data_IF_559843342608
#
_entry.id   IF_559843342608
#
_cell.length_a   1.000
_cell.length_b   1.000
_cell.length_c   1.000
_cell.angle_alpha   90.00
_cell.angle_beta   90.00
_cell.angle_gamma   90.00
#
_symmetry.space_group_name_H-M   'P 1'
#
loop_
_entity.id
_entity.type
_entity.pdbx_description
1 polymer ?
#
# COMPACT_ATOMS: atom_id res chain seq x y z
N UNK A 1 -22.02 39.85 -29.60
CA UNK A 1 -21.02 39.72 -28.25
C UNK A 1 -21.63 39.75 -27.20
N UNK A 2 -21.55 38.85 -26.36
CA UNK A 2 -22.75 38.17 -25.24
C UNK A 2 -22.06 39.56 -24.11
N UNK A 3 -22.78 40.16 -23.19
CA UNK A 3 -21.88 40.99 -21.87
C UNK A 3 -22.55 39.75 -20.77
N UNK A 4 -21.42 39.12 -20.77
CA UNK A 4 -21.54 38.88 -19.54
C UNK A 4 -21.65 39.56 -18.39
N UNK A 5 -22.87 39.77 -17.59
CA UNK A 5 -23.23 40.66 -16.16
C UNK A 5 -22.01 40.47 -15.11
N UNK A 6 -21.25 41.38 -14.92
CA UNK A 6 -20.45 41.85 -13.92
C UNK A 6 -20.84 40.97 -13.09
N UNK A 7 -19.80 39.80 -12.92
CA UNK A 7 -19.68 38.62 -12.04
C UNK A 7 -18.91 38.73 -10.74
N UNK A 8 -19.29 39.46 -9.63
CA UNK A 8 -18.83 39.90 -8.47
C UNK A 8 -18.91 38.29 -7.64
N UNK A 9 -17.47 38.35 -6.91
CA UNK A 9 -17.37 37.25 -6.08
C UNK A 9 -17.34 37.76 -4.75
N UNK A 10 -17.34 37.21 -3.35
CA UNK A 10 -17.65 37.46 -2.10
C UNK A 10 -16.30 36.06 -1.71
N UNK A 11 -15.50 36.69 -1.05
CA UNK A 11 -13.94 36.22 -0.23
C UNK A 11 -15.00 36.09 1.29
N UNK A 12 -15.00 34.81 1.84
CA UNK A 12 -15.85 34.42 3.12
C UNK A 12 -14.79 35.06 4.29
N UNK A 13 -13.50 34.70 4.20
CA UNK A 13 -12.61 35.50 5.21
C UNK A 13 -10.70 35.82 4.17
N UNK A 14 -10.82 37.05 4.57
CA UNK A 14 -9.61 37.99 4.27
C UNK A 14 -8.62 38.07 5.24
N UNK A 15 -7.25 37.83 5.34
CA UNK A 15 -6.97 38.30 6.90
C UNK A 15 -6.13 39.82 7.07
N UNK A 16 -6.43 40.40 8.21
CA UNK A 16 -6.20 41.93 7.78
C UNK A 16 -4.63 42.32 7.22
N UNK A 17 -3.46 41.58 6.73
CA UNK A 17 -2.74 42.02 5.69
C UNK A 17 -2.90 41.88 4.04
N UNK A 18 -3.98 41.14 3.76
CA UNK A 18 -4.43 41.28 2.59
C UNK A 18 -5.49 42.66 1.98
N UNK A 19 -4.25 42.86 1.65
CA UNK A 19 -4.59 44.53 1.19
C UNK A 19 -5.15 44.60 -0.63
N UNK A 20 -6.06 45.07 -0.84
CA UNK A 20 -6.81 45.61 -2.22
C UNK A 20 -5.35 44.88 -2.97
N UNK A 21 -4.43 45.75 -3.22
CA UNK A 21 -3.30 45.43 -4.22
C UNK A 21 -2.75 44.21 -4.27
N UNK A 22 -2.77 43.40 -2.90
CA UNK A 22 -2.41 42.32 -2.75
C UNK A 22 -3.72 41.02 -3.33
N UNK A 23 -4.81 40.96 -3.14
CA UNK A 23 -5.47 40.45 -3.50
C UNK A 23 -6.21 40.76 -5.21
N UNK A 24 -5.95 41.79 -5.66
CA UNK A 24 -5.72 42.11 -7.36
C UNK A 24 -4.37 41.32 -7.66
N UNK A 25 -3.36 41.76 -7.55
CA UNK A 25 -2.62 41.06 -7.85
C UNK A 25 -2.39 39.44 -7.83
N UNK A 26 -2.63 38.78 -6.77
CA UNK A 26 -2.85 37.69 -6.79
C UNK A 26 -4.22 36.88 -7.78
N UNK A 27 -5.32 37.46 -8.17
CA UNK A 27 -6.52 36.85 -8.94
C UNK A 27 -5.91 37.20 -10.41
N UNK A 28 -5.73 38.13 -10.69
CA UNK A 28 -4.40 38.80 -12.13
C UNK A 28 -3.27 37.17 -12.03
N UNK A 29 -2.00 37.41 -11.43
CA UNK A 29 -1.10 36.34 -11.74
C UNK A 29 -1.60 34.97 -11.48
N UNK A 30 -2.56 34.65 -10.91
CA UNK A 30 -2.67 33.59 -10.85
C UNK A 30 -4.52 33.01 -12.24
N UNK A 31 -4.19 33.96 -12.75
CA UNK A 31 -4.72 34.22 -14.32
C UNK A 31 -6.29 33.94 -13.76
N UNK A 32 -7.07 34.86 -12.66
CA UNK A 32 -8.79 34.28 -12.68
C UNK A 32 -8.94 35.91 -13.76
N UNK A 33 -8.34 36.80 -13.29
CA UNK A 33 -9.42 37.63 -14.70
C UNK A 33 -9.12 38.99 -13.48
N UNK A 34 -9.49 40.48 -14.10
CA UNK A 34 -9.14 41.74 -14.07
C UNK A 34 -9.76 42.28 -12.82
N UNK A 35 -9.98 42.44 -11.88
CA UNK A 35 -10.60 43.27 -10.70
C UNK A 35 -10.64 44.84 -11.00
N UNK A 36 -11.70 45.12 -11.25
CA UNK A 36 -12.89 46.41 -11.01
C UNK A 36 -12.52 47.04 -9.81
N UNK A 37 -13.26 46.63 -8.98
CA UNK A 37 -13.40 47.51 -7.41
C UNK A 37 -13.24 45.71 -6.15
N UNK A 38 -12.49 46.45 -4.99
CA UNK A 38 -13.16 45.54 -4.21
C UNK A 38 -13.33 46.50 -2.71
N UNK A 39 -14.27 45.71 -2.38
CA UNK A 39 -15.31 46.58 -1.22
C UNK A 39 -14.55 45.12 -0.23
N UNK A 40 -13.79 45.72 1.05
CA UNK A 40 -13.69 44.74 2.21
C UNK A 40 -15.09 44.70 3.58
N UNK A 41 -15.32 44.05 3.54
CA UNK A 41 -16.41 44.18 5.20
C UNK A 41 -15.93 43.59 6.43
N UNK A 42 -15.65 44.47 7.39
CA UNK A 42 -15.02 43.98 8.97
C UNK A 42 -16.14 43.09 9.30
N UNK A 43 -15.17 42.32 9.73
CA UNK A 43 -15.80 40.78 10.09
C UNK A 43 -15.13 40.55 12.06
N UNK A 44 -15.50 39.96 12.92
CA UNK A 44 -15.24 39.13 14.00
C UNK A 44 -15.37 38.05 14.33
N UNK A 45 -14.37 36.95 14.12
CA UNK A 45 -14.75 35.95 14.80
C UNK A 45 -15.28 35.48 16.07
N UNK A 46 -15.76 34.09 16.42
CA UNK A 46 -16.39 34.01 17.96
C UNK A 46 -15.41 34.17 19.02
N UNK A 47 -13.53 34.45 18.52
CA UNK A 47 -12.79 34.41 19.59
C UNK A 47 -11.90 36.36 20.08
N UNK A 48 -13.14 36.82 19.31
CA UNK A 48 -12.55 38.55 18.96
C UNK A 48 -11.12 39.01 18.00
N UNK A 49 -11.12 37.67 17.26
CA UNK A 49 -9.88 38.56 16.10
C UNK A 49 -10.74 39.04 14.71
N UNK A 50 -10.51 40.70 14.62
CA UNK A 50 -10.88 40.62 13.48
C UNK A 50 -10.15 40.41 12.35
N UNK A 51 -11.16 40.30 11.06
CA UNK A 51 -11.13 39.66 9.66
C UNK A 51 -11.51 40.87 8.78
N UNK A 52 -11.59 40.40 7.83
CA UNK A 52 -12.28 40.94 6.03
C UNK A 52 -12.86 39.85 5.70
N UNK A 53 -14.21 40.27 5.24
CA UNK A 53 -14.86 39.57 3.84
C UNK A 53 -14.54 40.11 2.61
N UNK A 54 -14.11 40.10 1.68
CA UNK A 54 -14.55 40.87 0.37
C UNK A 54 -14.99 40.53 -0.54
N UNK A 55 -16.14 41.51 -1.02
CA UNK A 55 -16.46 41.35 -2.24
C UNK A 55 -15.67 42.06 -3.63
N UNK A 56 -15.47 41.29 -4.39
CA UNK A 56 -14.23 41.63 -5.32
C UNK A 56 -15.25 41.48 -6.55
N UNK A 57 -15.21 42.86 -7.97
CA UNK A 57 -15.83 43.14 -8.51
C UNK A 57 -15.04 42.82 -9.59
N UNK A 58 -15.18 41.75 -10.90
CA UNK A 58 -14.55 41.75 -11.96
C UNK A 58 -14.68 42.61 -12.95
N UNK A 59 -13.75 43.30 -13.45
CA UNK A 59 -14.13 44.03 -15.36
C UNK A 59 -13.94 43.26 -16.39
N UNK A 60 -13.29 42.38 -16.13
CA UNK A 60 -12.77 41.19 -17.31
C UNK A 60 -12.79 39.71 -16.45
N UNK A 61 -13.21 38.69 -16.84
CA UNK A 61 -12.99 36.92 -16.33
C UNK A 61 -11.83 36.76 -17.31
N UNK A 62 -10.85 35.80 -17.19
CA UNK A 62 -9.91 35.16 -18.45
C UNK A 62 -10.74 34.33 -18.73
N UNK A 63 -10.50 33.62 -19.87
CA UNK A 63 -11.67 32.58 -20.48
C UNK A 63 -10.31 31.32 -20.74
N UNK A 64 -10.09 30.74 -19.59
CA UNK A 64 -9.29 29.63 -19.48
C UNK A 64 -10.08 28.45 -18.74
N UNK A 65 -9.40 27.44 -18.34
CA UNK A 65 -9.84 26.41 -18.08
C UNK A 65 -9.99 26.31 -16.23
N UNK A 66 -9.01 27.42 -15.61
CA UNK A 66 -9.15 27.52 -14.64
C UNK A 66 -10.36 28.10 -13.69
N UNK A 67 -10.78 29.12 -14.74
CA UNK A 67 -12.20 29.77 -14.48
C UNK A 67 -13.30 29.11 -14.64
N UNK A 68 -13.26 28.17 -15.86
CA UNK A 68 -14.15 27.14 -16.09
C UNK A 68 -14.21 26.58 -14.79
N UNK A 69 -13.47 25.65 -14.32
CA UNK A 69 -13.56 24.84 -12.99
C UNK A 69 -13.72 25.62 -12.11
N UNK A 70 -13.61 26.33 -11.95
CA UNK A 70 -13.73 27.11 -10.59
C UNK A 70 -15.53 27.59 -10.37
N UNK A 71 -16.03 28.23 -11.53
CA UNK A 71 -17.16 28.11 -11.79
C UNK A 71 -18.31 26.90 -11.80
N UNK A 72 -17.58 25.70 -12.07
CA UNK A 72 -17.91 24.29 -12.41
C UNK A 72 -17.96 23.58 -11.05
N UNK A 73 -16.97 23.94 -10.22
CA UNK A 73 -17.25 23.81 -8.33
C UNK A 73 -17.52 24.65 -7.98
N UNK A 74 -18.18 25.91 -7.79
CA UNK A 74 -19.44 26.68 -7.25
C UNK A 74 -20.57 25.76 -7.62
N UNK A 75 -20.83 25.38 -8.72
CA UNK A 75 -21.86 24.51 -9.34
C UNK A 75 -21.97 23.32 -8.66
N UNK A 76 -21.32 23.09 -8.14
CA UNK A 76 -20.62 21.45 -7.49
C UNK A 76 -21.20 21.13 -6.09
N UNK A 77 -20.94 22.17 -5.66
CA UNK A 77 -20.58 22.41 -4.06
C UNK A 77 -22.64 22.78 -3.25
N UNK A 78 -22.87 21.96 -2.60
CA UNK A 78 -24.46 22.31 -1.70
C UNK A 78 -24.18 23.89 -1.19
N UNK A 79 -23.09 24.33 -0.96
CA UNK A 79 -23.11 25.96 -0.29
C UNK A 79 -22.81 26.58 -1.64
N UNK A 80 -22.75 26.11 -2.73
CA UNK A 80 -22.20 27.33 -3.64
C UNK A 80 -20.79 28.26 -3.51
N UNK A 81 -19.97 27.20 -2.57
CA UNK A 81 -18.70 28.15 -2.64
C UNK A 81 -17.52 26.96 -3.40
N UNK A 82 -15.94 27.92 -3.86
CA UNK A 82 -15.46 27.19 -4.25
C UNK A 82 -13.92 27.41 -3.54
N UNK A 83 -12.84 27.11 -4.05
CA UNK A 83 -11.51 27.53 -3.36
C UNK A 83 -10.69 27.89 -4.71
N UNK A 84 -9.85 29.47 -4.29
CA UNK A 84 -9.24 29.48 -5.25
C UNK A 84 -7.89 29.83 -4.38
N UNK A 85 -6.94 29.13 -4.69
CA UNK A 85 -5.32 29.47 -4.27
C UNK A 85 -4.72 30.54 -4.81
N UNK A 86 -4.51 31.42 -4.08
CA UNK A 86 -3.66 32.65 -3.53
C UNK A 86 -1.80 32.07 -3.38
N UNK A 87 -1.63 31.50 -2.74
CA UNK A 87 -0.37 30.96 -2.48
C UNK A 87 0.07 29.74 -2.95
N UNK A 88 0.63 29.28 -4.32
CA UNK A 88 0.99 27.86 -4.55
C UNK A 88 1.90 27.38 -3.43
N UNK A 89 3.14 27.86 -2.97
CA UNK A 89 4.07 27.48 -2.18
C UNK A 89 4.05 27.22 -0.71
N UNK A 90 2.52 27.53 -0.50
CA UNK A 90 2.35 27.22 1.15
C UNK A 90 0.11 26.71 1.03
N UNK A 91 0.16 26.82 -0.06
CA UNK A 91 -1.20 26.21 -0.38
C UNK A 91 -2.03 26.66 0.04
N UNK A 92 -2.22 28.20 0.36
CA UNK A 92 -3.24 29.31 0.84
C UNK A 92 -4.49 29.50 0.03
N UNK A 93 -5.18 28.99 0.46
CA UNK A 93 -6.22 29.46 -0.34
C UNK A 93 -7.56 30.35 0.65
N UNK A 94 -8.36 30.96 -0.74
CA UNK A 94 -9.53 31.71 -0.47
C UNK A 94 -10.76 31.02 -0.79
N UNK A 95 -11.70 30.85 0.90
CA UNK A 95 -13.25 30.35 -0.10
C UNK A 95 -13.80 31.61 -0.76
N UNK A 96 -14.42 31.12 -1.96
CA UNK A 96 -15.03 32.01 -2.25
C UNK A 96 -16.98 31.85 -3.11
N UNK A 97 -17.85 32.80 -3.18
CA UNK A 97 -18.83 32.35 -3.57
C UNK A 97 -19.14 33.70 -4.27
N UNK A 98 -20.26 33.05 -5.74
CA UNK A 98 -21.13 33.93 -6.54
C UNK A 98 -21.49 35.33 -5.73
N UNK A 99 -20.91 36.42 -5.59
CA UNK A 99 -22.18 37.58 -4.98
C UNK A 99 -23.30 37.85 -5.67
N UNK A 100 -24.41 36.90 -5.43
CA UNK A 100 -25.47 37.94 -6.03
C UNK A 100 -25.72 38.85 -5.42
N UNK A 101 -26.12 40.20 -5.76
CA UNK A 101 -26.41 41.59 -5.35
C UNK A 101 -28.01 40.88 -5.12
N UNK A 102 -28.35 40.84 -4.00
CA UNK A 102 -30.34 40.61 -4.01
C UNK A 102 -30.62 41.52 -4.93
N UNK A 103 -31.37 41.11 -5.44
CA UNK A 103 -32.19 42.79 -5.81
C UNK A 103 -33.07 42.93 -4.57
N UNK A 104 -32.50 43.92 -3.93
CA UNK A 104 -33.89 44.42 -3.24
C UNK A 104 -35.04 44.83 -3.70
N UNK A 105 -36.46 43.51 -3.42
CA UNK A 105 -37.68 43.61 -3.53
C UNK A 105 -38.03 45.31 -4.53
N UNK A 106 -38.03 44.95 -5.75
CA UNK A 106 -38.83 45.86 -6.69
C UNK A 106 -39.88 45.79 -5.50
N UNK A 107 -40.39 46.71 -5.10
CA UNK A 107 -41.52 47.31 -4.36
C UNK A 107 -42.87 47.09 -5.10
N UNK A 108 -43.93 46.54 -4.73
CA UNK A 108 -45.34 45.67 -5.59
C UNK A 108 -46.19 47.02 -5.73
N UNK A 109 -45.53 48.12 -6.34
CA UNK A 109 -45.90 49.15 -6.37
C UNK A 109 -46.23 49.87 -8.13
N UNK A 110 -47.41 49.06 -8.45
CA UNK A 110 -48.05 49.64 -9.85
C UNK A 110 -47.42 48.95 -11.44
N UNK A 111 -48.22 47.66 -11.45
CA UNK A 111 -48.13 46.91 -12.27
C UNK A 111 -49.94 46.63 -13.18
N UNK A 112 -50.67 48.19 -13.71
CA UNK A 112 -51.92 47.75 -14.19
C UNK A 112 -51.99 48.58 -15.33
N UNK A 113 -50.87 48.53 -15.96
CA UNK A 113 -51.10 49.64 -17.42
C UNK A 113 -49.85 48.88 -18.18
N UNK A 114 -50.02 47.44 -18.39
CA UNK A 114 -49.18 47.21 -19.66
C UNK A 114 -50.29 46.32 -20.54
N UNK A 115 -49.91 46.91 -22.17
CA UNK A 115 -50.85 46.48 -23.07
C UNK A 115 -51.10 45.15 -23.25
N UNK A 116 -51.94 44.48 -23.71
CA UNK A 116 -52.63 43.22 -23.73
C UNK A 116 -51.15 42.29 -24.49
N UNK A 117 -50.51 43.22 -25.44
CA UNK A 117 -49.51 42.83 -25.89
C UNK A 117 -48.28 42.80 -25.53
N UNK A 118 -48.10 43.45 -24.52
CA UNK A 118 -46.90 43.24 -23.79
C UNK A 118 -47.11 42.24 -22.71
N UNK A 119 -48.38 42.00 -22.39
CA UNK A 119 -48.38 40.71 -21.73
C UNK A 119 -47.84 39.14 -21.98
N UNK A 120 -48.78 39.29 -23.38
CA UNK A 120 -48.43 37.91 -24.35
C UNK A 120 -46.61 38.31 -24.77
N UNK A 121 -46.15 39.37 -25.06
CA UNK A 121 -44.97 39.13 -24.88
C UNK A 121 -44.16 38.34 -23.37
N UNK A 122 -44.08 39.12 -22.47
CA UNK A 122 -43.66 38.79 -20.92
C UNK A 122 -43.95 37.17 -20.87
N UNK A 123 -45.43 37.01 -21.18
CA UNK A 123 -45.64 35.70 -21.18
C UNK A 123 -44.62 34.31 -21.86
N UNK A 124 -44.49 34.76 -23.12
CA UNK A 124 -43.90 33.89 -24.20
C UNK A 124 -42.23 33.92 -23.86
N UNK A 125 -41.49 35.11 -23.13
CA UNK A 125 -40.35 34.82 -22.53
C UNK A 125 -40.72 33.87 -21.40
N UNK A 126 -41.11 33.85 -20.23
CA UNK A 126 -41.31 33.29 -19.39
C UNK A 126 -41.41 31.99 -19.81
N UNK A 127 -42.30 31.63 -20.98
CA UNK A 127 -42.18 30.47 -21.06
C UNK A 127 -41.38 29.35 -22.10
N UNK A 128 -40.50 30.42 -22.78
CA UNK A 128 -39.52 30.26 -23.47
C UNK A 128 -38.07 29.75 -22.34
N UNK A 129 -37.96 31.06 -20.78
CA UNK A 129 -37.18 30.13 -20.06
C UNK A 129 -37.59 29.22 -19.40
N UNK A 130 -38.52 28.87 -18.64
CA UNK A 130 -39.11 27.56 -18.59
C UNK A 130 -38.65 26.50 -19.10
N UNK A 131 -39.10 26.22 -20.86
CA UNK A 131 -38.76 25.44 -21.00
C UNK A 131 -37.27 25.27 -21.47
N UNK A 132 -36.37 26.26 -21.09
CA UNK A 132 -34.86 26.42 -21.44
C UNK A 132 -34.76 25.29 -20.17
N UNK A 133 -35.17 26.01 -18.90
CA UNK A 133 -34.88 24.96 -17.15
C UNK A 133 -35.07 23.71 -17.05
N UNK A 134 -36.03 23.64 -17.90
CA UNK A 134 -36.99 22.33 -17.88
C UNK A 134 -35.79 21.60 -18.63
N UNK A 135 -35.04 21.50 -19.43
CA UNK A 135 -34.46 20.66 -20.70
C UNK A 135 -33.13 21.08 -19.85
N UNK A 136 -32.74 21.88 -19.13
CA UNK A 136 -31.36 21.41 -18.55
C UNK A 136 -31.68 20.69 -17.32
N UNK A 137 -32.85 20.81 -16.59
CA UNK A 137 -33.22 19.75 -15.17
C UNK A 137 -33.05 18.33 -15.96
N UNK A 138 -34.01 17.93 -16.84
CA UNK A 138 -34.05 16.80 -17.81
C UNK A 138 -32.46 16.53 -18.15
N UNK A 139 -31.31 16.82 -18.27
CA UNK A 139 -30.26 16.59 -19.02
C UNK A 139 -29.60 16.44 -17.89
N UNK A 140 -29.94 17.37 -16.64
CA UNK A 140 -29.02 16.76 -15.19
C UNK A 140 -29.22 15.58 -14.99
N UNK A 141 -30.36 14.78 -14.66
CA UNK A 141 -31.39 13.78 -14.63
C UNK A 141 -30.57 12.60 -14.83
N UNK A 142 -30.78 12.81 -16.31
CA UNK A 142 -30.34 11.64 -17.15
C UNK A 142 -28.25 11.36 -16.80
N UNK A 143 -27.87 12.67 -16.40
CA UNK A 143 -26.40 12.58 -15.72
C UNK A 143 -26.09 11.83 -14.49
N UNK A 144 -27.16 12.23 -13.70
CA UNK A 144 -26.56 11.71 -12.64
C UNK A 144 -27.55 10.20 -12.31
N UNK A 145 -28.61 9.66 -13.29
CA UNK A 145 -28.94 8.49 -13.42
C UNK A 145 -27.62 7.73 -14.04
N UNK A 146 -27.08 8.16 -15.12
CA UNK A 146 -25.81 7.53 -15.51
C UNK A 146 -24.81 7.19 -14.45
N UNK A 147 -24.36 8.38 -13.43
CA UNK A 147 -23.39 8.31 -12.80
C UNK A 147 -23.71 7.51 -11.12
N UNK A 148 -25.41 6.82 -11.19
CA UNK A 148 -25.74 6.13 -10.01
C UNK A 148 -25.43 4.84 -10.84
N UNK A 149 -25.77 4.62 -11.99
CA UNK A 149 -25.86 3.65 -12.22
C UNK A 149 -24.54 2.58 -12.49
N UNK A 150 -22.94 4.22 -12.84
CA UNK A 150 -21.84 3.42 -12.48
C UNK A 150 -21.54 2.80 -11.54
N UNK A 151 -21.93 3.70 -10.37
CA UNK A 151 -21.19 3.41 -9.13
C UNK A 151 -21.75 2.27 -8.54
N UNK A 152 -23.25 1.96 -8.82
CA UNK A 152 -23.58 0.42 -8.41
C UNK A 152 -22.67 -1.18 -9.70
N UNK A 153 -22.04 -0.44 -10.48
CA UNK A 153 -21.87 -1.45 -11.46
C UNK A 153 -20.23 -1.62 -11.03
N UNK A 154 -19.46 -0.14 -10.51
CA UNK A 154 -18.32 -0.89 -9.79
C UNK A 154 -18.15 -1.15 -8.14
N UNK A 155 -19.75 -1.26 -7.41
CA UNK A 155 -19.67 -1.41 -6.77
C UNK A 155 -19.62 -3.20 -6.34
N UNK A 156 -20.44 -3.42 -7.25
CA UNK A 156 -20.83 -5.11 -7.48
C UNK A 156 -19.60 -5.43 -8.09
N UNK A 157 -19.09 -5.00 -9.03
CA UNK A 157 -17.67 -5.48 -9.42
C UNK A 157 -16.66 -5.43 -7.97
N UNK A 158 -16.50 -4.83 -7.54
CA UNK A 158 -15.90 -4.99 -6.31
C UNK A 158 -16.20 -5.71 -5.38
N UNK A 159 -17.26 -6.28 -5.57
CA UNK A 159 -17.85 -7.46 -4.50
C UNK A 159 -17.36 -8.43 -4.83
N UNK A 160 -17.39 -8.89 -6.53
CA UNK A 160 -17.32 -9.91 -7.39
C UNK A 160 -15.58 -10.36 -6.86
N UNK A 161 -14.98 -9.51 -6.99
CA UNK A 161 -13.88 -9.26 -6.61
C UNK A 161 -12.93 -9.67 -5.43
N UNK A 162 -13.86 -8.85 -4.48
CA UNK A 162 -13.39 -9.44 -3.18
C UNK A 162 -13.86 -11.10 -2.73
N UNK A 163 -15.29 -11.47 -3.26
CA UNK A 163 -15.40 -12.72 -3.20
C UNK A 163 -14.22 -13.67 -4.13
N UNK A 164 -14.08 -13.17 -5.09
CA UNK A 164 -12.77 -13.94 -5.41
C UNK A 164 -11.69 -14.44 -5.00
N UNK A 165 -11.20 -13.50 -4.31
CA UNK A 165 -9.80 -12.90 -3.37
C UNK A 165 -10.08 -13.97 -2.32
N UNK A 166 -11.37 -13.84 -1.60
CA UNK A 166 -11.87 -14.92 -0.17
C UNK A 166 -11.57 -16.71 -0.83
N UNK A 167 -12.12 -16.54 -2.00
CA UNK A 167 -12.22 -17.79 -2.47
C UNK A 167 -10.84 -18.46 -2.12
N UNK A 168 -10.07 -18.14 -3.57
CA UNK A 168 -8.54 -18.25 -3.72
C UNK A 168 -7.61 -18.37 -2.42
N UNK A 169 -8.02 -17.19 -1.55
CA UNK A 169 -7.33 -17.32 -0.09
C UNK A 169 -7.65 -18.58 0.76
N UNK A 170 -8.92 -18.71 0.20
CA UNK A 170 -9.36 -20.20 1.17
C UNK A 170 -8.82 -21.75 1.07
N UNK A 171 -8.56 -21.70 -0.81
CA UNK A 171 -8.26 -22.47 -1.38
C UNK A 171 -6.32 -22.95 -1.05
N UNK A 172 -6.12 -21.31 -0.70
CA UNK A 172 -4.38 -21.52 -0.60
C UNK A 172 -4.11 -21.99 1.24
N UNK A 173 -5.20 -21.70 1.88
CA UNK A 173 -5.03 -21.84 3.03
C UNK A 173 -5.42 -23.63 3.30
N UNK A 174 -5.97 -24.28 2.19
CA UNK A 174 -6.26 -25.36 2.42
C UNK A 174 -5.08 -26.75 2.08
N UNK A 175 -4.18 -26.02 1.16
CA UNK A 175 -3.12 -26.31 0.39
C UNK A 175 -1.95 -26.53 1.23
N UNK A 176 -2.05 -25.26 1.93
CA UNK A 176 -0.91 -25.10 2.94
C UNK A 176 -1.10 -26.37 4.04
N UNK A 177 -2.45 -26.48 4.63
CA UNK A 177 -2.74 -27.58 5.47
C UNK A 177 -2.55 -28.71 4.93
N UNK A 178 -2.40 -28.79 3.74
CA UNK A 178 -2.11 -30.19 3.38
C UNK A 178 -0.87 -30.76 2.94
N UNK A 179 -0.29 -29.84 2.72
CA UNK A 179 1.75 -30.07 2.70
C UNK A 179 2.30 -29.95 4.17
N UNK A 180 1.37 -28.80 5.20
CA UNK A 180 1.75 -29.32 6.49
C UNK A 180 1.71 -30.92 6.88
N UNK A 181 0.25 -31.38 6.58
CA UNK A 181 0.10 -33.05 7.13
C UNK A 181 1.24 -33.67 6.46
N UNK A 182 1.57 -33.75 5.22
CA UNK A 182 2.36 -34.06 4.63
C UNK A 182 4.09 -34.28 5.07
N UNK A 183 4.43 -33.44 5.11
CA UNK A 183 5.60 -32.72 6.09
C UNK A 183 5.85 -33.53 7.14
N UNK A 184 4.44 -33.20 8.04
CA UNK A 184 4.58 -33.89 9.36
C UNK A 184 5.07 -35.61 9.62
N UNK A 185 4.44 -36.17 8.27
CA UNK A 185 4.24 -37.79 8.27
C UNK A 185 6.00 -38.10 7.82
N UNK A 186 6.66 -37.30 6.55
CA UNK A 186 7.75 -37.26 6.54
C UNK A 186 8.48 -37.29 7.51
N UNK A 187 8.86 -36.12 8.60
CA UNK A 187 9.41 -36.11 9.24
C UNK A 187 9.40 -37.33 10.57
N UNK A 188 7.81 -37.93 10.70
CA UNK A 188 7.87 -39.16 11.39
C UNK A 188 8.80 -40.28 10.74
N UNK A 189 8.56 -40.52 9.65
CA UNK A 189 9.16 -41.19 9.00
C UNK A 189 10.94 -41.26 8.91
N UNK A 190 11.47 -40.31 8.86
CA UNK A 190 12.72 -40.11 8.93
C UNK A 190 13.04 -39.88 10.99
N UNK A 191 12.43 -39.78 11.61
CA UNK A 191 12.67 -39.96 13.05
C UNK A 191 12.72 -41.50 13.25
N UNK A 192 11.75 -42.49 12.69
CA UNK A 192 11.86 -43.82 13.22
C UNK A 192 12.86 -44.60 11.90
N UNK A 193 13.04 -43.99 11.09
CA UNK A 193 14.69 -44.20 10.48
C UNK A 193 15.75 -44.21 11.06
N UNK A 194 16.15 -42.30 11.41
CA UNK A 194 17.35 -42.41 12.27
C UNK A 194 17.08 -43.17 13.78
N UNK A 195 15.71 -43.26 14.94
CA UNK A 195 15.93 -44.55 15.74
C UNK A 195 16.13 -45.69 15.31
N UNK A 196 16.16 -46.53 14.20
CA UNK A 196 16.56 -47.83 13.42
C UNK A 196 18.10 -47.40 13.76
N UNK A 197 18.68 -46.90 13.15
CA UNK A 197 19.93 -46.82 12.51
C UNK A 197 20.76 -46.42 14.21
N UNK A 198 20.09 -45.70 15.00
CA UNK A 198 20.85 -45.70 16.20
C UNK A 198 21.20 -46.59 17.17
N UNK A 199 19.68 -47.88 16.77
CA UNK A 199 19.61 -49.27 17.38
C UNK A 199 20.88 -49.82 16.44
N UNK A 200 20.85 -50.27 15.24
CA UNK A 200 21.92 -50.94 14.48
C UNK A 200 23.44 -50.45 14.46
N UNK A 201 23.69 -49.07 14.95
CA UNK A 201 24.77 -48.57 15.38
C UNK A 201 25.46 -49.28 16.87
N UNK A 202 24.38 -49.25 17.71
CA UNK A 202 24.37 -49.79 18.86
C UNK A 202 25.10 -51.03 18.89
N UNK A 203 24.43 -52.39 18.40
CA UNK A 203 25.14 -53.36 17.69
C UNK A 203 25.98 -53.98 16.82
N UNK A 204 26.20 -52.23 16.53
CA UNK A 204 27.85 -52.84 15.89
C UNK A 204 28.89 -52.64 16.49
N UNK A 205 28.57 -52.06 17.32
CA UNK A 205 29.67 -51.34 18.77
C UNK A 205 29.68 -52.34 19.30
N UNK A 206 28.38 -53.37 19.62
CA UNK A 206 28.77 -54.38 20.71
C UNK A 206 29.78 -55.51 20.05
N UNK A 207 29.36 -55.50 18.30
CA UNK A 207 30.23 -57.25 18.10
C UNK A 207 31.54 -56.85 17.97
N UNK A 208 31.73 -54.91 17.61
CA UNK A 208 33.21 -54.50 17.50
C UNK A 208 33.89 -54.59 18.61
N UNK A 209 33.28 -54.39 19.80
CA UNK A 209 33.87 -54.57 21.00
C UNK A 209 34.38 -56.30 21.27
N UNK A 210 33.60 -57.36 21.04
CA UNK A 210 33.41 -58.26 21.28
C UNK A 210 34.56 -59.24 19.75
N UNK A 211 34.83 -58.63 18.60
CA UNK A 211 35.92 -58.47 17.96
C UNK A 211 37.30 -58.38 18.64
N UNK A 212 37.31 -57.07 19.04
CA UNK A 212 38.46 -56.22 19.35
C UNK A 212 39.37 -57.12 20.68
N UNK A 213 38.34 -57.90 21.54
CA UNK A 213 38.56 -58.89 22.33
C UNK A 213 39.12 -59.88 22.36
N UNK A 214 38.50 -60.93 21.00
CA UNK A 214 39.40 -62.26 20.52
C UNK A 214 40.14 -61.52 20.01
N UNK A 215 40.37 -60.79 19.40
CA UNK A 215 42.05 -60.18 18.09
C UNK A 215 42.91 -60.18 19.59
N UNK A 216 42.60 -59.52 20.50
CA UNK A 216 43.78 -59.61 21.43
C UNK A 216 44.24 -60.84 22.22
N UNK A 217 42.96 -61.62 22.96
CA UNK A 217 43.45 -62.78 23.10
C UNK A 217 44.08 -63.52 22.42
N UNK A 218 43.86 -63.39 20.66
CA UNK A 218 44.67 -64.03 19.64
C UNK A 218 45.91 -63.84 19.62
N UNK A 219 46.28 -62.30 19.83
CA UNK A 219 47.65 -62.01 19.71
C UNK A 219 48.39 -62.07 21.43
N UNK A 220 47.65 -62.63 22.26
CA UNK A 220 48.51 -62.91 23.31
C UNK A 220 48.77 -64.46 23.28
N UNK A 221 48.03 -64.85 22.66
CA UNK A 221 48.64 -66.80 22.22
C UNK A 221 49.77 -66.25 21.36
N UNK A 222 49.71 -65.84 20.09
CA UNK A 222 50.81 -65.35 19.56
C UNK A 222 51.87 -65.33 20.22
N UNK A 223 51.89 -64.18 20.74
CA UNK A 223 53.31 -63.49 21.86
C UNK A 223 53.59 -64.86 22.64
N UNK A 224 52.81 -65.88 23.44
CA UNK A 224 53.20 -67.04 24.08
C UNK A 224 53.79 -67.78 23.53
N UNK A 225 53.46 -68.14 22.13
CA UNK A 225 54.29 -69.23 20.61
C UNK A 225 55.61 -68.95 20.52
N UNK A 226 55.28 -67.51 19.99
CA UNK A 226 57.15 -67.09 19.95
C UNK A 226 58.08 -66.59 21.12
N UNK A 227 57.55 -66.56 22.03
CA UNK A 227 57.90 -67.31 23.37
C UNK A 227 58.98 -68.23 23.59
N UNK A 228 58.02 -69.40 23.36
CA UNK A 228 58.27 -70.74 23.45
C UNK A 228 59.15 -71.29 22.13
N UNK A 229 58.67 -70.75 20.63
CA UNK A 229 60.00 -71.25 19.79
C UNK A 229 60.88 -70.61 20.11
N UNK A 230 61.09 -69.13 20.65
CA UNK A 230 62.41 -68.89 21.13
C UNK A 230 63.25 -69.61 22.18
N UNK A 231 62.78 -69.98 23.08
CA UNK A 231 62.79 -70.64 23.69
C UNK A 231 63.58 -72.00 23.56
N UNK A 232 62.95 -72.94 23.00
CA UNK A 232 62.95 -73.94 22.04
C UNK A 232 64.08 -74.13 21.01
N UNK A 233 64.34 -73.11 20.42
CA UNK A 233 65.47 -72.40 19.38
C UNK A 233 66.64 -72.49 20.08
N UNK A 234 66.76 -72.01 21.86
CA UNK A 234 67.47 -71.51 22.10
C UNK A 234 68.58 -73.09 22.58
N UNK A 235 67.72 -73.78 23.41
CA UNK A 235 67.58 -75.40 23.59
C UNK A 235 68.38 -76.34 22.59
N UNK A 236 67.99 -76.36 21.12
CA UNK A 236 68.33 -76.95 19.83
C UNK A 236 70.00 -76.51 19.78
N UNK A 237 70.15 -74.77 20.00
CA UNK A 237 71.20 -74.40 19.60
C UNK A 237 72.04 -74.88 20.96
N UNK A 238 71.72 -75.09 22.19
CA UNK A 238 72.76 -75.34 23.05
C UNK A 238 72.98 -77.01 22.64
N UNK A 239 72.44 -77.98 22.56
CA UNK A 239 72.64 -79.35 22.29
C UNK A 239 73.57 -79.55 20.93
N UNK A 240 73.34 -78.20 19.83
CA UNK A 240 73.86 -78.63 18.91
C UNK A 240 75.39 -78.25 19.12
N UNK A 241 75.40 -77.27 19.86
CA UNK A 241 76.57 -77.20 20.78
C UNK A 241 77.40 -78.11 21.77
N UNK A 242 76.87 -78.61 22.62
CA UNK A 242 77.19 -79.72 23.41
C UNK A 242 78.11 -80.98 22.32
N UNK A 243 76.76 -81.61 21.22
CA UNK A 243 77.32 -82.53 20.19
C UNK A 243 78.43 -82.58 19.76
N UNK A 244 78.67 -80.98 19.39
CA UNK A 244 79.67 -80.39 19.02
C UNK A 244 80.97 -80.51 19.33
N UNK A 245 80.85 -80.24 20.70
CA UNK A 245 82.07 -80.17 21.52
C UNK A 245 82.48 -81.84 21.87
N UNK A 246 81.35 -82.33 22.41
CA UNK A 246 81.58 -83.67 22.48
C UNK A 246 81.97 -84.49 21.22
N UNK A 247 81.92 -84.60 19.69
CA UNK A 247 82.62 -84.38 18.22
C UNK A 247 83.76 -84.37 18.58
N UNK A 248 84.52 -82.73 19.11
CA UNK A 248 85.88 -82.54 18.98
C UNK A 248 86.29 -83.37 19.78
N UNK A 249 85.98 -83.67 21.53
CA UNK A 249 86.74 -84.66 22.41
C UNK A 249 87.13 -86.02 21.67
N UNK A 250 86.26 -86.70 21.22
CA UNK A 250 86.50 -88.25 20.71
C UNK A 250 87.29 -88.04 19.47
N UNK A 251 87.86 -87.18 18.52
CA UNK A 251 88.72 -87.12 17.79
C UNK A 251 90.18 -86.50 18.11
N UNK A 252 90.08 -86.10 19.75
CA UNK A 252 91.27 -85.53 19.90
C UNK A 252 91.94 -87.16 20.97
N UNK A 253 90.46 -87.79 21.66
CA UNK A 253 91.26 -89.54 22.20
C UNK A 253 91.63 -90.17 20.38
N UNK A 254 91.83 -89.79 19.72
CA UNK A 254 91.88 -90.80 18.31
C UNK A 254 93.34 -90.20 17.96
N UNK A 255 93.60 -89.43 17.62
CA UNK A 255 95.03 -88.56 17.75
C UNK A 255 96.45 -88.89 18.70
#
# INVERSE_FOLDING_TARGET
MSVFKTTSIYIKRAEMNHTENYIINKLYSNNYGIVDEIKFIKKTNNFGKVYHGAIVTFKKWFENEKVKDLFMKMIESEDGTAKIIHDTYYNKFWIVNIHKQEILNLDEENNNDFTEYEKKYQLELLVCSLKAELKSIKINEEKNERRMMEYENIKSHEYLVNNELKMQLHEKDLEREYMEKLHKIEINNLKEIIANMAIDKEKLEKSLHIKHKQYNELKQHSDDDQCILKYTEREINELKNMLNKNYKINHLELA
#
